data_IF_705394767060
#
_entry.id   IF_705394767060
#
_cell.length_a   1.000
_cell.length_b   1.000
_cell.length_c   1.000
_cell.angle_alpha   90.00
_cell.angle_beta   90.00
_cell.angle_gamma   90.00
#
_symmetry.space_group_name_H-M   'P 1'
#
loop_
_entity.id
_entity.type
_entity.pdbx_description
1 polymer ?
#
# COMPACT_ATOMS: atom_id res chain seq x y z
N UNK A 1 -16.52 24.96 -9.87
CA UNK A 1 -16.53 24.24 -8.70
C UNK A 1 -15.21 24.38 -7.94
N UNK A 2 -15.59 24.98 -6.66
CA UNK A 2 -14.55 25.21 -5.73
C UNK A 2 -13.93 23.94 -5.58
N UNK A 3 -12.55 23.88 -4.96
CA UNK A 3 -12.37 22.41 -4.47
C UNK A 3 -12.07 23.01 -2.94
N UNK A 4 -12.44 22.43 -2.43
CA UNK A 4 -12.51 22.84 -0.39
C UNK A 4 -11.33 21.84 -0.05
N UNK A 5 -10.50 22.44 0.14
CA UNK A 5 -9.37 22.20 0.92
C UNK A 5 -9.68 22.16 2.54
N UNK A 6 -9.40 20.62 2.93
CA UNK A 6 -9.78 20.30 4.30
C UNK A 6 -8.40 20.01 4.56
N UNK A 7 -7.84 20.44 5.83
CA UNK A 7 -6.82 20.13 6.32
C UNK A 7 -6.85 18.66 7.12
N UNK A 8 -6.38 17.73 6.06
CA UNK A 8 -6.48 16.24 6.93
C UNK A 8 -5.10 15.45 7.64
N UNK A 9 -5.53 15.22 8.76
CA UNK A 9 -4.23 14.52 9.32
C UNK A 9 -4.33 13.20 8.67
N UNK A 10 -3.49 13.00 7.83
CA UNK A 10 -2.70 11.74 7.40
C UNK A 10 -2.51 10.96 8.85
N UNK A 11 -2.74 9.61 8.19
CA UNK A 11 -1.77 8.64 9.26
C UNK A 11 -0.43 8.57 9.11
N UNK A 12 0.72 8.48 9.70
CA UNK A 12 1.59 8.57 9.57
C UNK A 12 2.22 7.38 8.77
N UNK A 13 1.79 6.73 8.08
CA UNK A 13 2.43 5.84 6.57
C UNK A 13 2.10 6.79 5.69
N UNK A 14 0.74 7.38 5.37
CA UNK A 14 0.33 8.52 4.57
C UNK A 14 1.66 9.37 4.87
N UNK A 15 1.81 10.16 5.72
CA UNK A 15 2.48 11.31 5.79
C UNK A 15 4.23 11.24 5.32
N UNK A 16 4.44 9.33 5.55
CA UNK A 16 5.66 9.07 5.15
C UNK A 16 5.59 8.95 3.52
N UNK A 17 4.57 8.45 3.19
CA UNK A 17 5.06 8.39 1.24
C UNK A 17 4.69 9.94 1.03
N UNK A 18 3.73 10.72 1.80
CA UNK A 18 4.16 12.17 1.10
C UNK A 18 5.09 12.62 0.95
N UNK A 19 6.60 12.46 2.30
CA UNK A 19 7.39 13.06 2.67
C UNK A 19 8.35 12.77 1.18
N UNK A 20 8.23 10.94 0.91
CA UNK A 20 9.30 10.65 0.24
C UNK A 20 8.64 10.92 -1.48
N UNK A 21 7.59 11.02 -1.39
CA UNK A 21 7.26 11.90 -3.04
C UNK A 21 7.71 12.98 -3.36
N UNK A 22 8.04 14.24 -1.82
CA UNK A 22 8.50 15.08 -1.80
C UNK A 22 10.14 15.18 -2.38
N UNK A 23 10.51 14.13 -1.80
CA UNK A 23 12.12 13.90 -2.10
C UNK A 23 12.68 13.49 -3.35
N UNK A 24 11.56 12.59 -4.19
CA UNK A 24 11.54 12.68 -5.20
C UNK A 24 11.43 13.66 -6.08
N UNK A 25 10.42 14.22 -6.05
CA UNK A 25 10.24 15.60 -6.70
C UNK A 25 11.39 16.31 -7.27
N UNK A 26 12.34 16.87 -5.67
CA UNK A 26 13.15 17.47 -5.61
C UNK A 26 14.99 16.93 -5.71
N UNK A 27 14.49 15.72 -6.39
CA UNK A 27 15.82 14.99 -6.87
C UNK A 27 16.66 14.42 -5.99
N UNK A 28 16.11 14.43 -4.62
CA UNK A 28 17.15 14.03 -3.61
C UNK A 28 16.91 12.46 -3.23
N UNK A 29 16.18 11.93 -3.85
CA UNK A 29 15.49 10.31 -4.12
C UNK A 29 15.47 9.95 -5.58
N UNK A 30 16.05 8.61 -6.22
CA UNK A 30 16.01 8.54 -7.59
C UNK A 30 14.54 7.95 -7.52
N UNK A 31 13.70 7.88 -8.58
CA UNK A 31 12.56 6.83 -8.59
C UNK A 31 12.78 6.56 -9.70
N UNK A 32 12.18 5.18 -9.69
CA UNK A 32 12.06 4.00 -10.63
C UNK A 32 11.43 4.78 -12.15
N UNK A 33 11.84 4.45 -13.14
CA UNK A 33 11.78 4.62 -14.78
C UNK A 33 11.18 3.65 -14.99
N UNK A 34 10.06 3.83 -15.57
CA UNK A 34 9.17 2.73 -16.52
C UNK A 34 9.00 3.58 -18.03
N UNK A 35 9.50 2.41 -19.17
CA UNK A 35 9.46 3.11 -20.63
C UNK A 35 7.99 3.08 -20.87
N UNK A 36 6.73 2.20 -20.36
CA UNK A 36 5.65 2.01 -20.72
C UNK A 36 4.95 2.04 -19.19
N UNK A 37 3.59 2.19 -18.76
CA UNK A 37 2.38 1.84 -18.09
C UNK A 37 2.42 0.48 -17.65
N UNK A 38 2.43 -0.69 -18.79
CA UNK A 38 2.31 -1.69 -18.77
C UNK A 38 3.26 -2.57 -17.94
N UNK A 39 5.11 -1.73 -17.88
CA UNK A 39 6.18 -1.99 -17.73
C UNK A 39 5.89 -1.71 -15.78
N UNK A 40 5.34 -0.91 -15.42
CA UNK A 40 4.97 -0.66 -14.19
C UNK A 40 4.03 -1.42 -13.49
N UNK A 41 3.05 -1.76 -14.35
CA UNK A 41 2.41 -2.79 -13.56
C UNK A 41 2.79 -3.88 -13.51
N UNK A 42 3.57 -4.63 -14.49
CA UNK A 42 4.25 -5.79 -14.18
C UNK A 42 5.10 -6.29 -13.12
N UNK A 43 5.54 -4.97 -12.72
CA UNK A 43 6.76 -4.97 -11.76
C UNK A 43 5.84 -4.70 -10.26
N UNK A 44 4.51 -4.11 -10.40
CA UNK A 44 3.31 -4.20 -9.13
C UNK A 44 2.88 -5.24 -8.93
N UNK A 45 2.74 -6.41 -9.96
CA UNK A 45 1.48 -7.63 -9.70
C UNK A 45 2.59 -8.53 -9.65
N UNK A 46 4.26 -8.44 -9.89
CA UNK A 46 4.85 -9.41 -9.39
C UNK A 46 5.07 -9.13 -7.66
N UNK A 47 5.43 -7.83 -7.48
CA UNK A 47 4.96 -7.02 -5.62
C UNK A 47 4.20 -8.11 -4.73
N UNK A 48 2.67 -8.26 -5.57
CA UNK A 48 1.83 -8.61 -5.06
C UNK A 48 1.69 -10.13 -4.85
N UNK A 49 2.35 -10.48 -5.95
CA UNK A 49 2.08 -12.38 -5.80
C UNK A 49 2.93 -12.71 -4.61
N UNK A 50 3.57 -11.87 -3.96
CA UNK A 50 4.49 -12.75 -2.69
C UNK A 50 3.10 -12.86 -1.63
N UNK A 51 2.02 -11.75 -1.42
CA UNK A 51 1.12 -12.03 -0.54
C UNK A 51 0.19 -13.08 -0.24
N UNK A 52 -0.06 -14.09 -1.36
CA UNK A 52 -0.95 -15.22 -1.22
C UNK A 52 -0.66 -16.50 -0.80
N UNK A 53 0.49 -16.55 -0.12
CA UNK A 53 1.39 -17.48 0.43
C UNK A 53 0.83 -18.16 2.21
N UNK A 54 0.65 -17.00 2.42
CA UNK A 54 0.77 -16.93 4.06
C UNK A 54 -1.14 -16.51 5.15
N UNK A 55 -1.94 -16.21 4.40
CA UNK A 55 -3.16 -16.61 5.06
C UNK A 55 -3.77 -17.35 4.62
N UNK A 56 -3.73 -18.88 4.84
CA UNK A 56 -4.65 -19.78 3.98
C UNK A 56 -4.02 -20.99 5.39
N UNK A 57 -4.07 -20.33 6.70
CA UNK A 57 -3.80 -21.29 7.70
C UNK A 57 -4.31 -21.28 9.08
N UNK A 58 -5.16 -20.05 9.50
CA UNK A 58 -5.66 -19.48 10.69
C UNK A 58 -7.46 -19.94 10.27
N UNK A 59 -7.53 -21.30 10.33
CA UNK A 59 -8.96 -21.82 9.92
C UNK A 59 -8.47 -23.15 10.65
N UNK A 60 -9.47 -23.11 11.77
CA UNK A 60 -9.44 -24.27 12.78
C UNK A 60 -8.67 -24.38 14.03
N UNK A 61 -10.06 -24.83 15.41
CA UNK A 61 -9.85 -24.97 16.63
C UNK A 61 -9.77 -23.45 17.05
N UNK A 62 -11.04 -23.03 17.97
CA UNK A 62 -11.92 -23.98 18.82
C UNK A 62 -13.23 -23.88 18.56
N UNK A 63 -14.06 -25.24 18.56
CA UNK A 63 -15.54 -24.56 18.91
C UNK A 63 -15.78 -24.54 20.32
N UNK A 64 -15.86 -23.22 20.74
CA UNK A 64 -17.00 -23.06 22.46
C UNK A 64 -18.04 -23.47 22.04
N UNK A 65 -18.30 -24.56 22.96
CA UNK A 65 -19.97 -24.62 22.94
C UNK A 65 -20.88 -23.93 24.22
N UNK A 66 -21.28 -23.28 23.50
CA UNK A 66 -22.36 -22.07 24.15
C UNK A 66 -23.46 -23.31 24.81
N UNK A 67 -23.44 -23.63 25.70
CA UNK A 67 -24.63 -24.50 26.52
C UNK A 67 -25.25 -23.27 26.95
N UNK A 68 -26.52 -22.51 26.32
CA UNK A 68 -27.63 -22.12 26.91
C UNK A 68 -29.08 -22.25 26.88
#
# INVERSE_FOLDING_TARGET
>A
MPLEMRQQHFNAETESAIRESREILSGNTPARHYSSAGELFRELDAEEKVIDREDRSKGKESGEAICI
#
